data_IF_690759928092
#
_entry.id   IF_690759928092
#
_cell.length_a   1.000
_cell.length_b   1.000
_cell.length_c   1.000
_cell.angle_alpha   90.00
_cell.angle_beta   90.00
_cell.angle_gamma   90.00
#
_symmetry.space_group_name_H-M   'P 1'
#
loop_
_entity.id
_entity.type
_entity.pdbx_description
1 polymer ?
#
# COMPACT_ATOMS: atom_id res chain seq x y z
N UNK A 1 6.63 -13.63 44.73
CA UNK A 1 5.61 -12.34 44.21
C UNK A 1 5.64 -10.86 43.51
N UNK A 2 7.00 -10.11 44.25
CA UNK A 2 7.81 -8.93 44.01
C UNK A 2 8.01 -9.05 42.30
N UNK A 3 9.13 -10.47 42.15
CA UNK A 3 9.87 -10.85 40.88
C UNK A 3 9.01 -11.39 39.83
N UNK A 4 7.71 -11.80 40.35
CA UNK A 4 6.73 -12.51 39.42
C UNK A 4 5.84 -11.25 38.76
N UNK A 5 5.64 -10.45 39.64
CA UNK A 5 4.60 -9.40 39.25
C UNK A 5 5.48 -8.34 38.08
N UNK A 6 6.92 -8.15 38.32
CA UNK A 6 8.02 -7.50 37.55
C UNK A 6 8.14 -8.42 35.88
N UNK A 7 8.34 -9.60 36.46
CA UNK A 7 8.08 -10.31 34.60
C UNK A 7 6.98 -10.40 34.21
N UNK A 8 5.77 -10.32 34.69
CA UNK A 8 4.37 -10.10 34.26
C UNK A 8 3.83 -8.89 33.57
N UNK A 9 4.67 -7.61 34.09
CA UNK A 9 4.68 -6.30 34.00
C UNK A 9 5.36 -6.58 32.20
N UNK A 10 6.87 -6.87 32.39
CA UNK A 10 7.60 -6.67 31.29
C UNK A 10 7.63 -7.76 29.91
N UNK A 11 6.37 -8.59 30.66
CA UNK A 11 6.04 -9.50 29.08
C UNK A 11 4.70 -8.63 28.40
N UNK A 12 4.33 -8.10 29.96
CA UNK A 12 2.66 -7.24 29.07
C UNK A 12 3.51 -5.97 28.10
N UNK A 13 4.52 -5.54 28.59
CA UNK A 13 5.33 -4.09 27.65
C UNK A 13 5.67 -4.80 26.31
N UNK A 14 6.80 -6.04 26.16
CA UNK A 14 7.20 -6.48 25.11
C UNK A 14 5.77 -6.77 24.47
N UNK A 15 4.62 -7.51 24.48
CA UNK A 15 3.59 -7.69 23.58
C UNK A 15 2.81 -6.27 23.21
N UNK A 16 2.74 -5.26 23.97
CA UNK A 16 2.49 -4.13 23.67
C UNK A 16 3.18 -2.99 22.54
N UNK A 17 4.80 -3.38 22.64
CA UNK A 17 5.87 -3.08 21.96
C UNK A 17 5.62 -3.38 20.58
N UNK A 18 5.33 -4.93 20.35
CA UNK A 18 5.19 -5.98 19.40
C UNK A 18 4.08 -5.32 18.36
N UNK A 19 2.66 -4.93 19.15
CA UNK A 19 1.63 -4.69 18.50
C UNK A 19 1.78 -3.02 17.95
N UNK A 20 2.68 -2.56 18.56
CA UNK A 20 2.16 -0.86 18.30
C UNK A 20 3.79 -0.85 16.94
N UNK A 21 4.66 -1.37 16.82
CA UNK A 21 5.76 -1.83 16.10
C UNK A 21 4.79 -2.46 14.47
N UNK A 22 3.86 -3.51 14.87
CA UNK A 22 2.86 -4.01 13.91
C UNK A 22 2.38 -3.16 13.70
N UNK A 23 1.80 -2.07 14.20
CA UNK A 23 0.45 -0.98 13.77
C UNK A 23 1.34 0.11 12.97
N UNK A 24 2.54 0.78 13.26
CA UNK A 24 3.16 1.61 13.04
C UNK A 24 3.83 0.87 11.54
N UNK A 25 4.34 -0.34 11.29
CA UNK A 25 4.51 -0.65 9.86
C UNK A 25 3.59 -0.63 8.57
N UNK A 26 2.54 -1.11 9.41
CA UNK A 26 0.92 -1.41 8.44
C UNK A 26 0.88 -0.11 8.19
N UNK A 27 0.68 1.24 9.28
CA UNK A 27 0.46 2.44 8.94
C UNK A 27 1.14 2.72 7.26
N UNK A 28 2.53 2.66 7.91
CA UNK A 28 3.62 3.35 6.97
C UNK A 28 3.07 2.19 5.34
N UNK A 29 3.51 1.30 5.59
CA UNK A 29 2.91 0.51 4.22
C UNK A 29 1.39 0.85 3.74
N UNK A 30 0.41 1.28 4.39
CA UNK A 30 -1.12 1.77 3.66
C UNK A 30 -0.27 3.12 3.11
N UNK A 31 0.49 3.69 3.81
CA UNK A 31 0.79 5.33 3.49
C UNK A 31 1.50 5.11 1.73
N UNK A 32 2.44 4.23 1.52
CA UNK A 32 2.83 3.78 0.78
C UNK A 32 1.81 3.67 -0.95
N UNK A 33 1.04 2.52 -0.56
CA UNK A 33 0.10 1.80 -1.40
C UNK A 33 -0.43 3.44 -1.36
N UNK A 34 -1.14 4.21 -0.65
CA UNK A 34 -2.18 5.89 -0.86
C UNK A 34 -1.45 6.64 -1.82
N UNK A 35 0.36 6.95 -1.40
CA UNK A 35 0.98 7.40 -2.01
C UNK A 35 1.14 7.15 -3.77
N UNK A 36 1.17 5.88 -4.03
CA UNK A 36 1.18 5.13 -5.34
C UNK A 36 -0.28 5.22 -5.92
N UNK A 37 -1.65 5.38 -5.57
CA UNK A 37 -2.42 5.65 -5.38
C UNK A 37 -2.84 7.37 -5.71
N UNK A 38 -2.31 8.04 -5.14
CA UNK A 38 -2.56 9.20 -5.59
C UNK A 38 -1.45 9.54 -6.83
N UNK A 39 0.04 9.09 -7.00
CA UNK A 39 0.00 8.55 -8.47
C UNK A 39 -0.63 8.19 -9.65
N UNK A 40 -1.01 7.31 -9.64
CA UNK A 40 -1.89 6.61 -10.39
C UNK A 40 -3.36 8.08 -11.46
N UNK A 41 -3.84 8.55 -9.79
CA UNK A 41 -4.82 9.76 -10.00
C UNK A 41 -4.31 10.54 -11.11
N UNK A 42 -2.81 11.08 -10.91
CA UNK A 42 -2.16 12.03 -11.23
C UNK A 42 -2.00 11.68 -13.05
N UNK A 43 -1.76 10.52 -12.82
CA UNK A 43 -1.49 9.97 -14.85
C UNK A 43 -2.71 9.78 -15.44
N UNK A 44 -3.64 9.53 -14.61
CA UNK A 44 -4.98 9.10 -15.32
C UNK A 44 -5.67 10.85 -15.75
N UNK A 45 -5.36 11.55 -14.72
CA UNK A 45 -5.75 13.24 -15.08
C UNK A 45 -5.13 13.82 -16.36
N UNK A 46 -3.19 13.11 -16.18
CA UNK A 46 -2.46 13.77 -17.52
C UNK A 46 -3.63 13.17 -18.75
N UNK A 47 -3.56 11.53 -18.52
CA UNK A 47 -4.34 11.37 -20.31
C UNK A 47 -5.38 11.68 -20.65
N UNK A 48 -5.98 12.32 -19.56
CA UNK A 48 -7.29 12.65 -19.82
C UNK A 48 -7.48 14.04 -20.47
N UNK A 49 -5.91 14.90 -19.95
CA UNK A 49 -6.28 16.39 -20.49
C UNK A 49 -5.46 16.36 -21.72
N UNK A 50 -4.50 15.45 -22.05
CA UNK A 50 -3.77 15.26 -23.79
C UNK A 50 -5.03 15.15 -24.30
N UNK A 51 -6.22 14.15 -24.11
CA UNK A 51 -7.77 13.91 -24.66
C UNK A 51 -8.35 15.31 -24.91
N UNK A 52 -8.50 15.74 -24.26
CA UNK A 52 -9.32 16.90 -23.96
C UNK A 52 -9.12 18.05 -24.88
N UNK A 53 -7.83 18.24 -24.68
CA UNK A 53 -6.89 19.48 -25.79
C UNK A 53 -6.58 18.77 -27.23
N UNK A 54 -6.52 17.49 -27.06
CA UNK A 54 -6.37 16.68 -28.67
C UNK A 54 -8.04 17.06 -29.22
N UNK A 55 -9.05 16.92 -28.77
CA UNK A 55 -10.61 17.06 -28.76
C UNK A 55 -10.68 18.68 -29.35
N UNK A 56 -10.17 19.77 -28.40
CA UNK A 56 -10.55 20.89 -28.51
C UNK A 56 -9.68 21.71 -29.66
N UNK A 57 -8.63 21.12 -30.27
CA UNK A 57 -8.26 21.27 -31.36
C UNK A 57 -8.53 20.29 -32.96
N UNK A 58 -9.49 19.88 -32.31
CA UNK A 58 -10.09 18.56 -33.79
C UNK A 58 -8.88 17.85 -33.86
N UNK A 59 -8.11 17.45 -33.55
CA UNK A 59 -7.23 16.18 -33.82
C UNK A 59 -7.81 14.48 -32.90
N UNK A 60 -7.13 13.66 -33.65
CA UNK A 60 -7.71 12.42 -33.14
C UNK A 60 -7.08 12.01 -32.05
N UNK A 61 -7.61 11.38 -31.38
CA UNK A 61 -6.30 11.29 -30.13
C UNK A 61 -5.96 9.95 -30.12
N UNK A 62 -4.76 9.67 -30.30
CA UNK A 62 -4.20 8.26 -29.86
C UNK A 62 -3.49 8.20 -28.99
N UNK A 63 -4.05 7.53 -27.88
CA UNK A 63 -3.60 7.13 -26.67
C UNK A 63 -2.24 6.26 -26.98
N UNK A 64 -1.85 5.68 -27.89
CA UNK A 64 -0.35 4.68 -28.40
C UNK A 64 0.49 5.61 -28.91
N UNK A 65 0.51 7.00 -29.07
CA UNK A 65 1.69 7.51 -29.85
C UNK A 65 2.30 8.97 -28.65
N UNK A 66 3.40 8.69 -28.89
CA UNK A 66 4.24 9.63 -27.99
C UNK A 66 4.42 9.90 -26.93
N UNK A 67 3.48 11.10 -25.82
CA UNK A 67 3.62 10.89 -24.34
C UNK A 67 2.87 10.14 -23.62
N UNK A 68 1.70 9.96 -25.06
CA UNK A 68 0.13 9.23 -24.57
C UNK A 68 0.83 7.77 -23.90
N UNK A 69 1.73 7.19 -24.83
CA UNK A 69 2.00 5.32 -24.50
C UNK A 69 2.95 5.31 -23.19
N UNK A 70 3.65 6.18 -22.80
CA UNK A 70 4.24 6.11 -21.59
C UNK A 70 3.40 6.54 -20.42
N UNK A 71 2.31 7.52 -20.30
CA UNK A 71 1.10 7.25 -19.50
C UNK A 71 0.94 6.24 -19.46
N UNK A 72 0.30 5.66 -20.72
CA UNK A 72 -0.49 4.39 -19.93
C UNK A 72 0.47 3.42 -19.42
N UNK A 73 1.42 3.26 -20.09
CA UNK A 73 2.54 2.20 -19.30
C UNK A 73 2.77 2.23 -17.98
N UNK A 74 2.75 3.83 -17.43
CA UNK A 74 2.94 3.97 -15.91
C UNK A 74 1.67 3.68 -15.39
N UNK A 75 0.40 3.98 -16.07
CA UNK A 75 -0.90 3.38 -15.47
C UNK A 75 -1.05 1.87 -15.06
N UNK A 76 -0.33 1.23 -16.04
CA UNK A 76 -0.72 0.02 -15.85
C UNK A 76 0.55 -0.40 -15.30
N UNK A 77 1.80 -0.43 -15.19
CA UNK A 77 2.29 -0.34 -13.84
C UNK A 77 1.63 0.13 -12.42
N UNK A 78 1.70 1.26 -12.18
CA UNK A 78 1.37 1.68 -10.93
C UNK A 78 0.12 0.63 -10.33
N UNK A 79 -0.82 0.06 -11.50
CA UNK A 79 -1.81 -0.52 -10.83
C UNK A 79 -1.65 -1.98 -10.64
N UNK A 80 -0.26 -2.31 -11.47
CA UNK A 80 0.41 -3.99 -10.81
C UNK A 80 1.10 -3.83 -9.72
N UNK A 81 1.30 -2.54 -9.18
CA UNK A 81 2.11 -2.29 -7.95
C UNK A 81 1.17 -2.24 -6.63
N UNK A 82 0.05 -1.29 -7.24
CA UNK A 82 -0.96 -1.32 -5.99
C UNK A 82 -1.18 -2.37 -5.36
N UNK A 83 -1.74 -3.51 -6.46
CA UNK A 83 -2.60 -4.61 -6.58
C UNK A 83 -1.06 -5.70 -5.65
N UNK A 84 0.22 -5.57 -5.80
CA UNK A 84 1.33 -6.41 -5.01
C UNK A 84 1.12 -5.78 -3.88
N UNK A 85 1.27 -4.79 -4.10
CA UNK A 85 1.60 -4.50 -1.91
C UNK A 85 0.14 -4.47 -1.48
N UNK A 86 -1.33 -3.89 -1.75
CA UNK A 86 -2.11 -5.39 -1.36
C UNK A 86 -2.17 -6.15 -0.76
N UNK A 87 -1.69 -7.27 -2.02
CA UNK A 87 -1.46 -8.54 -1.64
C UNK A 87 -0.57 -8.78 -0.51
N UNK A 88 1.03 -8.11 -0.74
CA UNK A 88 1.78 -8.19 0.14
C UNK A 88 1.51 -8.24 1.38
N UNK A 89 0.79 -6.63 1.70
CA UNK A 89 0.39 -6.30 3.23
C UNK A 89 -0.78 -7.16 3.54
N UNK A 90 -1.52 -7.62 3.31
CA UNK A 90 -2.80 -8.88 3.11
C UNK A 90 -2.27 -10.29 3.43
N UNK A 91 -0.91 -10.94 3.17
CA UNK A 91 -0.25 -11.75 3.56
C UNK A 91 0.27 -11.86 5.01
N UNK A 92 1.01 -10.27 5.19
CA UNK A 92 1.81 -9.81 5.96
C UNK A 92 1.14 -10.19 7.43
N UNK A 93 -0.52 -9.36 7.31
CA UNK A 93 -1.81 -9.60 8.29
C UNK A 93 -1.93 -10.96 8.59
N UNK A 94 -2.14 -12.17 7.63
CA UNK A 94 -1.99 -13.49 7.68
C UNK A 94 -1.10 -13.98 8.46
N UNK A 95 -0.09 -13.89 8.25
CA UNK A 95 1.01 -14.07 8.96
C UNK A 95 1.25 -13.58 10.72
N UNK A 96 1.11 -12.44 10.86
CA UNK A 96 0.71 -11.66 11.88
C UNK A 96 -0.23 -12.67 13.09
N UNK A 97 -1.65 -12.59 12.21
CA UNK A 97 -2.68 -13.08 12.93
C UNK A 97 -2.38 -15.10 13.33
N UNK A 98 -1.57 -15.42 12.69
CA UNK A 98 -1.17 -17.03 12.65
C UNK A 98 0.14 -16.49 13.88
N UNK A 99 1.04 -15.89 13.97
CA UNK A 99 1.72 -16.36 15.09
C UNK A 99 1.54 -15.84 16.06
N UNK A 100 -0.18 -14.91 16.36
CA UNK A 100 -1.01 -14.75 17.14
C UNK A 100 -1.51 -15.97 18.12
N UNK A 101 -2.12 -16.48 16.88
CA UNK A 101 -3.08 -17.89 17.03
C UNK A 101 -2.15 -19.21 17.96
N UNK A 102 -0.85 -19.51 17.15
CA UNK A 102 -0.22 -20.27 17.59
C UNK A 102 0.82 -20.04 18.71
N UNK A 103 0.53 -18.63 19.32
CA UNK A 103 0.71 -18.51 20.63
C UNK A 103 -0.30 -18.54 21.59
N UNK A 104 -1.29 -18.64 21.40
CA UNK A 104 -2.33 -19.13 22.94
C UNK A 104 -2.46 -20.60 22.86
N UNK A 105 -1.78 -21.39 22.10
CA UNK A 105 -1.60 -22.69 22.66
C UNK A 105 -0.40 -23.37 22.88
N UNK A 106 -0.25 -22.39 23.83
CA UNK A 106 1.09 -22.75 24.41
C UNK A 106 1.85 -22.06 26.25
#
# INVERSE_FOLDING_TARGET
>A
MLKDMLRAARSGFIVLFEESRWAFTSACRRWEIRQIEKRLNEECRNLGRSYADALAEGRTFDPQTGDNDLLLKQIEFLKEEINYLEEELAAARREFLKSRSGAEDR
#
